data_IF_348089329624
#
_entry.id   IF_348089329624
#
_cell.length_a   1.000
_cell.length_b   1.000
_cell.length_c   1.000
_cell.angle_alpha   90.00
_cell.angle_beta   90.00
_cell.angle_gamma   90.00
#
_symmetry.space_group_name_H-M   'P 1'
#
loop_
_entity.id
_entity.type
_entity.pdbx_description
1 polymer ?
#
# COMPACT_ATOMS: atom_id res chain seq x y z
N UNK A 1 8.27 -9.13 19.12
CA UNK A 1 7.44 -9.64 19.96
C UNK A 1 6.22 -8.84 20.57
N UNK A 2 6.57 -7.64 21.21
CA UNK A 2 5.80 -6.79 22.05
C UNK A 2 5.15 -5.71 21.09
N UNK A 3 5.45 -5.39 20.01
CA UNK A 3 5.03 -4.21 19.31
C UNK A 3 5.59 -3.02 19.10
N UNK A 4 7.30 -3.40 20.28
CA UNK A 4 7.64 -2.37 20.60
C UNK A 4 8.27 -1.76 19.20
N UNK A 5 8.77 -0.28 18.83
CA UNK A 5 9.68 -0.15 18.05
C UNK A 5 10.58 1.22 18.28
N UNK A 6 11.93 0.44 17.52
CA UNK A 6 12.91 1.00 18.03
C UNK A 6 14.00 1.68 16.79
N UNK A 7 14.21 2.85 17.33
CA UNK A 7 15.11 3.65 16.37
C UNK A 7 15.83 3.07 15.88
N UNK A 8 16.20 2.51 14.63
CA UNK A 8 18.13 2.06 13.33
C UNK A 8 18.20 3.73 13.30
N UNK A 9 18.90 3.57 11.97
CA UNK A 9 19.69 4.84 11.53
C UNK A 9 18.33 5.85 11.75
N UNK A 10 18.98 7.23 11.59
CA UNK A 10 18.33 8.26 11.43
C UNK A 10 17.62 8.50 10.48
N UNK A 11 16.34 9.13 9.86
CA UNK A 11 15.78 8.96 8.61
C UNK A 11 16.65 9.84 7.83
N UNK A 12 17.59 10.76 7.97
CA UNK A 12 18.49 11.94 7.19
C UNK A 12 19.57 11.10 6.87
N UNK A 13 19.59 9.35 7.09
CA UNK A 13 20.88 8.59 6.87
C UNK A 13 20.32 7.95 6.17
N UNK A 14 21.17 7.65 4.73
CA UNK A 14 21.60 6.36 3.55
C UNK A 14 21.37 5.08 4.75
N UNK A 15 20.81 4.23 4.60
CA UNK A 15 20.81 2.46 4.84
C UNK A 15 21.60 2.05 4.29
N UNK A 16 21.96 0.54 5.09
CA UNK A 16 22.03 -0.67 4.27
C UNK A 16 21.45 -1.53 3.95
N UNK A 17 20.65 -1.77 3.96
CA UNK A 17 18.90 -2.71 4.02
C UNK A 17 18.72 -3.39 2.85
N UNK A 18 18.66 -2.96 1.72
CA UNK A 18 18.17 -3.35 0.55
C UNK A 18 19.36 -2.96 -0.79
N UNK A 19 20.38 -3.29 -0.32
CA UNK A 19 21.26 -2.84 -1.84
C UNK A 19 21.54 -0.72 -2.21
N UNK A 20 22.39 -0.88 -2.77
CA UNK A 20 22.85 0.90 -2.88
C UNK A 20 21.50 1.24 -4.10
N UNK A 21 20.98 0.80 -4.89
CA UNK A 21 19.72 1.45 -5.81
C UNK A 21 18.66 1.59 -4.76
N UNK A 22 18.37 1.18 -3.84
CA UNK A 22 17.22 1.19 -2.72
C UNK A 22 17.71 2.03 -1.48
N UNK A 23 18.29 1.94 -1.20
CA UNK A 23 18.71 2.45 0.49
C UNK A 23 19.02 3.88 0.20
N UNK A 24 19.21 4.42 -1.08
CA UNK A 24 18.88 5.73 -1.20
C UNK A 24 18.28 6.50 -1.20
N UNK A 25 16.92 5.75 -1.46
CA UNK A 25 15.39 6.49 -1.58
C UNK A 25 14.12 5.76 -1.14
N UNK A 26 14.75 4.95 0.03
CA UNK A 26 13.61 4.18 1.53
C UNK A 26 14.08 3.99 2.53
N UNK A 27 13.36 3.56 3.66
CA UNK A 27 13.07 3.60 4.90
C UNK A 27 13.01 2.11 5.06
N UNK A 28 13.94 0.93 5.42
CA UNK A 28 14.14 0.16 6.18
C UNK A 28 13.15 0.14 6.91
N UNK A 29 12.32 -0.88 7.53
CA UNK A 29 12.06 -1.13 8.39
C UNK A 29 11.99 -2.65 8.30
N UNK A 30 12.36 -2.80 9.68
CA UNK A 30 12.65 -4.69 10.14
C UNK A 30 12.06 -4.54 11.34
N UNK A 31 10.60 -5.83 11.20
CA UNK A 31 10.24 -6.75 11.82
C UNK A 31 10.93 -7.83 12.49
N UNK A 32 11.16 -8.02 13.75
CA UNK A 32 12.20 -9.05 14.60
C UNK A 32 11.22 -10.49 14.38
N UNK A 33 11.76 -11.22 13.99
CA UNK A 33 11.41 -12.71 13.54
C UNK A 33 11.56 -13.55 12.82
N UNK A 34 11.68 -14.94 12.51
CA UNK A 34 11.25 -15.67 11.22
C UNK A 34 10.29 -15.76 10.82
N UNK A 35 9.76 -14.98 9.94
CA UNK A 35 8.41 -15.47 9.26
C UNK A 35 8.23 -16.04 8.21
N UNK A 36 9.55 -16.92 8.37
CA UNK A 36 9.34 -18.11 7.15
C UNK A 36 9.02 -19.67 8.03
N UNK A 37 9.24 -19.32 9.15
CA UNK A 37 8.50 -20.05 10.17
C UNK A 37 7.66 -20.30 10.49
N UNK A 38 7.03 -19.03 11.36
CA UNK A 38 6.08 -18.66 12.33
C UNK A 38 5.25 -17.22 11.80
N UNK A 39 3.92 -16.76 12.19
CA UNK A 39 3.35 -15.76 11.66
C UNK A 39 4.45 -14.41 12.64
N UNK A 40 4.11 -13.35 12.35
CA UNK A 40 4.28 -12.28 13.40
C UNK A 40 3.00 -11.82 14.54
N UNK A 41 3.31 -11.35 15.79
CA UNK A 41 2.55 -11.58 16.88
C UNK A 41 1.56 -10.05 16.19
N UNK A 42 0.25 -10.53 16.56
CA UNK A 42 -0.44 -9.35 16.09
C UNK A 42 -0.14 -7.92 16.13
N UNK A 43 0.10 -7.87 17.37
CA UNK A 43 1.08 -6.04 18.42
C UNK A 43 1.83 -5.91 17.27
N UNK A 44 3.03 -6.79 16.40
CA UNK A 44 4.15 -6.60 16.15
C UNK A 44 3.66 -5.80 14.57
N UNK A 45 2.19 -6.29 14.05
CA UNK A 45 1.28 -5.85 13.01
C UNK A 45 0.86 -4.60 13.27
N UNK A 46 0.55 -4.46 14.07
CA UNK A 46 -0.63 -2.73 14.52
C UNK A 46 0.72 -1.76 15.11
N UNK A 47 2.29 -2.51 15.63
CA UNK A 47 3.29 -1.54 15.43
C UNK A 47 3.66 -1.24 14.12
N UNK A 48 3.85 -1.90 13.04
CA UNK A 48 4.23 -1.64 12.02
C UNK A 48 3.29 -0.72 10.99
N UNK A 49 1.80 -0.98 11.07
CA UNK A 49 1.13 0.00 10.50
C UNK A 49 1.32 1.29 11.16
N UNK A 50 1.40 1.31 12.66
CA UNK A 50 1.02 2.54 13.28
C UNK A 50 2.54 3.77 12.75
N UNK A 51 3.44 2.62 12.64
CA UNK A 51 4.87 3.13 11.78
C UNK A 51 4.56 3.81 10.25
N UNK A 52 4.26 3.30 9.78
CA UNK A 52 3.84 3.36 8.74
C UNK A 52 3.24 4.77 8.40
N UNK A 53 2.12 4.53 9.52
CA UNK A 53 0.90 5.97 9.02
C UNK A 53 1.62 7.19 9.32
N UNK A 54 2.46 7.44 10.93
CA UNK A 54 3.73 8.19 11.07
C UNK A 54 4.19 8.53 10.37
N UNK A 55 4.96 7.80 9.06
CA UNK A 55 6.00 8.03 8.21
C UNK A 55 5.01 8.99 7.33
N UNK A 56 3.42 8.11 7.16
CA UNK A 56 2.99 8.89 5.96
C UNK A 56 2.63 10.11 6.05
N UNK A 57 2.74 10.52 7.60
CA UNK A 57 2.00 11.92 8.11
C UNK A 57 3.22 13.06 7.92
N UNK A 58 4.43 12.22 8.46
CA UNK A 58 5.83 12.87 8.61
C UNK A 58 6.69 13.51 7.08
N UNK A 59 5.96 12.87 6.05
CA UNK A 59 6.38 13.25 4.65
C UNK A 59 5.23 13.95 3.88
N UNK A 60 3.84 13.83 4.52
CA UNK A 60 3.17 14.76 4.09
C UNK A 60 2.15 13.74 2.83
N UNK A 61 2.54 12.95 2.62
CA UNK A 61 1.66 11.76 1.58
C UNK A 61 1.59 10.25 1.95
N UNK A 62 0.90 9.57 1.10
CA UNK A 62 1.12 7.98 1.24
C UNK A 62 2.70 7.58 0.70
N UNK A 63 3.16 6.49 1.43
CA UNK A 63 4.13 6.15 0.92
C UNK A 63 3.77 4.55 0.64
N UNK A 64 4.69 4.24 -0.56
CA UNK A 64 4.67 2.99 -1.47
C UNK A 64 5.40 1.86 0.09
N UNK A 65 4.76 0.88 0.30
CA UNK A 65 5.19 -0.29 0.62
C UNK A 65 5.50 -1.55 0.13
N UNK A 66 6.80 -1.88 -0.11
CA UNK A 66 7.05 -3.06 -0.87
C UNK A 66 7.93 -3.98 0.68
N UNK A 67 7.80 -5.29 -0.02
CA UNK A 67 8.62 -6.53 0.66
C UNK A 67 10.08 -6.15 0.39
N UNK A 68 10.51 -6.72 1.00
CA UNK A 68 12.41 -7.08 0.64
C UNK A 68 12.84 -7.69 -0.48
N UNK A 69 11.86 -8.78 -1.04
CA UNK A 69 12.26 -9.51 -1.45
C UNK A 69 11.41 -8.96 -2.72
N UNK A 70 10.67 -7.66 -3.45
CA UNK A 70 9.99 -7.42 -4.45
C UNK A 70 11.23 -6.46 -4.64
N UNK A 71 12.38 -5.71 -4.22
CA UNK A 71 13.42 -4.99 -4.61
C UNK A 71 15.02 -5.55 -4.07
N UNK A 72 14.81 -6.58 -3.77
CA UNK A 72 16.26 -7.49 -3.80
C UNK A 72 16.25 -9.35 -3.81
N UNK A 73 16.79 -10.12 -4.12
CA UNK A 73 17.01 -11.71 -4.39
C UNK A 73 17.32 -11.68 -2.61
N UNK A 74 16.09 -11.92 -1.91
CA UNK A 74 16.11 -12.34 -0.39
C UNK A 74 14.77 -13.30 -0.32
N UNK A 75 14.40 -13.77 0.75
CA UNK A 75 13.92 -14.62 1.34
C UNK A 75 12.61 -13.86 2.11
N UNK A 76 12.97 -12.59 2.64
CA UNK A 76 12.62 -11.71 3.61
C UNK A 76 11.14 -11.27 2.88
N UNK A 77 10.40 -10.53 3.37
CA UNK A 77 10.15 -10.73 5.17
C UNK A 77 9.63 -12.44 5.57
N UNK A 78 9.43 -13.29 4.82
CA UNK A 78 9.11 -14.68 4.65
C UNK A 78 7.33 -14.84 4.24
N UNK A 79 7.26 -15.93 3.53
CA UNK A 79 5.84 -16.71 3.37
C UNK A 79 5.31 -16.83 4.29
N UNK A 80 5.20 -16.68 6.04
CA UNK A 80 3.55 -16.34 6.69
C UNK A 80 3.94 -14.89 7.14
N UNK A 81 4.66 -14.09 6.55
CA UNK A 81 4.68 -12.52 6.97
C UNK A 81 3.12 -12.31 6.08
N UNK A 82 2.20 -11.82 6.44
CA UNK A 82 1.09 -11.20 6.00
C UNK A 82 1.30 -10.24 4.67
N UNK A 83 1.13 -10.23 3.70
CA UNK A 83 0.96 -9.50 2.79
C UNK A 83 -0.32 -9.41 1.77
N UNK A 84 -0.98 -9.07 1.50
CA UNK A 84 -0.95 -7.25 1.56
C UNK A 84 -0.72 -7.17 3.07
N UNK A 85 -0.23 -5.48 3.35
CA UNK A 85 -0.83 -5.66 5.30
C UNK A 85 -2.08 -4.87 4.61
N UNK A 86 -2.99 -5.36 6.18
CA UNK A 86 -4.10 -4.56 6.10
C UNK A 86 -3.66 -3.18 6.42
N UNK A 87 -5.27 -2.58 5.53
CA UNK A 87 -4.89 -0.82 5.36
C UNK A 87 -4.11 -0.26 4.64
N UNK A 88 -3.55 -1.08 4.18
CA UNK A 88 -2.31 -0.65 3.48
C UNK A 88 -2.55 -0.98 1.68
N UNK A 89 -3.24 -0.12 1.05
CA UNK A 89 -3.62 -0.43 -0.47
C UNK A 89 -2.04 -0.28 -1.64
N UNK A 90 -2.14 -1.65 -1.57
CA UNK A 90 -1.56 -1.96 -3.34
C UNK A 90 -1.89 -1.41 -4.51
N UNK A 91 -0.98 -1.59 -5.17
CA UNK A 91 -1.46 -0.77 -6.76
C UNK A 91 -2.86 -1.47 -7.18
N UNK A 92 -2.53 -2.86 -7.00
CA UNK A 92 -3.89 -3.52 -7.11
C UNK A 92 -5.08 -2.98 -6.28
N UNK A 93 -4.97 -2.55 -4.69
CA UNK A 93 -5.69 -2.73 -4.21
C UNK A 93 -6.73 -0.96 -4.46
N UNK A 94 -5.43 -0.08 -4.49
CA UNK A 94 -6.80 1.38 -4.66
C UNK A 94 -6.95 1.16 -6.11
N UNK A 95 -6.63 0.34 -7.18
CA UNK A 95 -7.86 0.39 -8.37
C UNK A 95 -8.83 0.12 -8.17
N UNK A 96 -9.10 -1.48 -7.65
CA UNK A 96 -9.98 -2.14 -6.62
C UNK A 96 -11.24 -0.84 -5.74
N UNK A 97 -10.79 -0.61 -5.15
CA UNK A 97 -11.08 0.62 -4.27
C UNK A 97 -11.42 1.86 -5.12
N UNK A 98 -10.59 2.03 -6.28
CA UNK A 98 -11.69 3.24 -7.33
C UNK A 98 -12.58 2.56 -7.72
N UNK A 99 -12.78 1.60 -8.27
CA UNK A 99 -13.76 0.99 -9.15
C UNK A 99 -15.01 1.02 -7.98
N UNK A 100 -14.86 0.17 -6.88
CA UNK A 100 -16.23 0.27 -5.80
C UNK A 100 -16.53 1.55 -5.52
N UNK A 101 -15.54 2.29 -5.42
CA UNK A 101 -16.23 3.98 -4.58
C UNK A 101 -17.21 4.32 -5.99
N UNK A 102 -16.53 4.06 -6.97
CA UNK A 102 -17.41 4.83 -8.33
C UNK A 102 -19.00 4.04 -8.68
N UNK A 103 -18.76 2.55 -8.15
CA UNK A 103 -20.21 1.83 -8.36
C UNK A 103 -20.72 2.47 -6.99
N UNK A 104 -20.47 2.86 -5.55
CA UNK A 104 -20.93 3.31 -4.59
C UNK A 104 -21.42 4.69 -4.51
N UNK A 105 -20.90 5.53 -5.53
CA UNK A 105 -21.68 6.85 -6.28
C UNK A 105 -22.14 6.86 -7.47
N UNK A 106 -22.54 5.73 -7.94
CA UNK A 106 -23.34 5.34 -9.25
C UNK A 106 -22.61 6.34 -10.24
N UNK A 107 -21.74 6.48 -9.96
CA UNK A 107 -20.56 7.40 -11.70
C UNK A 107 -20.24 5.38 -12.78
N UNK A 108 -20.60 4.65 -12.01
CA UNK A 108 -20.99 3.49 -12.92
C UNK A 108 -21.64 2.59 -12.54
N UNK A 109 -22.18 1.78 -13.16
CA UNK A 109 -23.76 1.09 -12.96
C UNK A 109 -23.49 -0.43 -12.81
N UNK A 110 -22.25 -0.98 -13.03
CA UNK A 110 -21.72 -2.44 -12.70
C UNK A 110 -19.97 -2.77 -12.40
N UNK A 111 -19.83 -3.29 -12.10
CA UNK A 111 -18.23 -4.18 -11.62
C UNK A 111 -17.09 -4.35 -12.70
N UNK A 112 -16.10 -3.11 -13.16
CA UNK A 112 -15.33 -3.69 -13.75
C UNK A 112 -13.54 -4.05 -13.78
N UNK A 113 -13.42 -4.93 -14.41
CA UNK A 113 -11.55 -4.98 -14.34
C UNK A 113 -10.93 -3.04 -14.65
N UNK A 114 -9.93 -3.08 -13.17
CA UNK A 114 -9.69 -1.40 -13.02
C UNK A 114 -8.39 -1.61 -14.73
N UNK A 115 -8.11 -2.74 -14.99
CA UNK A 115 -6.69 -2.81 -16.17
C UNK A 115 -7.25 -3.30 -17.35
N UNK A 116 -8.32 -3.32 -17.70
CA UNK A 116 -9.54 -3.32 -18.64
C UNK A 116 -9.19 -2.12 -19.87
N UNK A 117 -8.81 -1.75 -20.61
CA UNK A 117 -9.10 -1.06 -21.57
C UNK A 117 -10.70 -0.50 -21.44
N UNK A 118 -10.95 0.63 -21.42
CA UNK A 118 -12.20 1.20 -21.80
C UNK A 118 -12.44 1.91 -22.81
N UNK A 119 -14.03 1.61 -23.72
CA UNK A 119 -14.08 2.11 -24.79
C UNK A 119 -14.33 3.93 -24.76
N UNK A 120 -14.26 4.24 -25.80
CA UNK A 120 -14.88 5.77 -26.11
C UNK A 120 -15.93 5.61 -25.25
N UNK A 121 -16.89 5.43 -25.73
CA UNK A 121 -18.70 5.71 -25.28
C UNK A 121 -18.52 5.42 -24.12
N UNK A 122 -18.02 4.17 -22.88
CA UNK A 122 -17.73 4.34 -21.78
C UNK A 122 -17.57 5.47 -20.95
N UNK A 123 -15.77 6.36 -21.37
CA UNK A 123 -15.73 7.21 -20.49
C UNK A 123 -16.70 8.41 -21.04
N UNK A 124 -17.38 8.83 -21.94
CA UNK A 124 -18.34 9.81 -21.87
C UNK A 124 -19.30 9.28 -21.36
N UNK A 125 -20.16 8.57 -21.20
CA UNK A 125 -20.85 7.86 -20.26
C UNK A 125 -20.88 8.25 -18.81
N UNK A 126 -19.39 7.93 -18.25
CA UNK A 126 -19.27 8.05 -16.91
C UNK A 126 -18.78 9.29 -16.12
N UNK A 127 -18.79 10.28 -17.97
CA UNK A 127 -18.54 11.89 -17.48
C UNK A 127 -19.62 12.50 -17.51
N UNK A 128 -21.36 11.96 -18.46
CA UNK A 128 -22.46 12.27 -18.29
C UNK A 128 -23.02 12.19 -17.04
N UNK A 129 -22.78 10.98 -17.16
CA UNK A 129 -23.42 10.44 -15.02
C UNK A 129 -22.76 11.93 -14.42
N UNK A 130 -21.35 12.52 -14.13
CA UNK A 130 -21.00 12.80 -13.25
C UNK A 130 -21.54 14.57 -13.75
N UNK A 131 -22.00 14.83 -14.70
CA UNK A 131 -22.39 16.24 -15.14
C UNK A 131 -23.52 15.88 -14.37
N UNK A 132 -24.35 15.55 -14.91
CA UNK A 132 -26.03 15.16 -14.44
C UNK A 132 -26.22 15.28 -12.80
N UNK A 133 -25.28 14.49 -11.84
CA UNK A 133 -25.02 14.47 -10.79
C UNK A 133 -24.46 16.17 -9.96
N UNK A 134 -23.93 16.68 -10.55
CA UNK A 134 -23.29 17.89 -10.64
C UNK A 134 -24.76 19.10 -10.91
N UNK A 135 -25.24 18.69 -11.78
CA UNK A 135 -26.73 19.88 -12.30
C UNK A 135 -27.40 19.21 -11.43
N UNK A 136 -28.03 18.34 -10.67
CA UNK A 136 -29.26 18.09 -9.58
C UNK A 136 -29.09 18.34 -8.66
N UNK A 137 -28.04 18.87 -8.13
CA UNK A 137 -27.08 19.64 -6.39
C UNK A 137 -27.56 20.97 -6.70
#
# INVERSE_FOLDING_TARGET
KYGTIERGRPLNKIGAHAGNEVNNDSIGICLTGNFVSQEPEIEQIEALLSLISYLEDQYGKPLKVLRHRDVFQTVCPGNKFPWPLPGIDTEEDWKRNLVLRALEEKLIIENHDPDDKADKWFVLAVSLNLIDRILEL
#
